data_IF_271217510949
#
_entry.id   IF_271217510949
#
_cell.length_a   1.000
_cell.length_b   1.000
_cell.length_c   1.000
_cell.angle_alpha   90.00
_cell.angle_beta   90.00
_cell.angle_gamma   90.00
#
_symmetry.space_group_name_H-M   'P 1'
#
loop_
_entity.id
_entity.type
_entity.pdbx_description
1 polymer ?
#
# COMPACT_ATOMS: atom_id res chain seq x y z
N UNK A 1 18.78 18.04 11.81
CA UNK A 1 19.55 16.54 12.90
C UNK A 1 18.41 15.92 12.87
N UNK A 2 18.29 14.81 12.02
CA UNK A 2 17.68 13.40 11.76
C UNK A 2 17.82 12.72 12.59
N UNK A 3 16.78 12.26 13.48
CA UNK A 3 16.62 11.21 14.50
C UNK A 3 16.11 9.84 13.92
N UNK A 4 16.82 8.89 13.90
CA UNK A 4 16.17 7.24 13.33
C UNK A 4 16.05 6.57 14.80
N UNK A 5 14.70 6.70 15.03
CA UNK A 5 14.26 5.86 16.25
C UNK A 5 14.35 4.92 16.10
N UNK A 6 15.11 3.94 17.31
CA UNK A 6 15.44 2.50 17.06
C UNK A 6 15.03 2.10 18.65
N UNK A 7 14.08 1.24 18.97
CA UNK A 7 13.75 0.88 20.20
C UNK A 7 15.15 -0.12 20.55
N UNK A 8 16.14 1.10 22.05
CA UNK A 8 17.51 0.22 21.77
C UNK A 8 18.39 1.44 21.32
N UNK A 9 18.33 2.02 20.62
CA UNK A 9 19.49 2.90 20.12
C UNK A 9 19.27 4.58 19.49
N UNK A 10 20.08 5.14 19.33
CA UNK A 10 19.54 6.72 18.92
C UNK A 10 21.00 6.66 17.92
N UNK A 11 20.88 6.87 16.51
CA UNK A 11 21.48 7.08 15.72
C UNK A 11 21.95 8.71 15.68
N UNK A 12 22.72 9.88 15.81
CA UNK A 12 22.87 10.99 16.11
C UNK A 12 23.92 11.43 14.47
N UNK A 13 23.06 12.13 13.58
CA UNK A 13 23.90 12.43 12.79
C UNK A 13 24.72 14.05 12.82
N UNK A 14 25.42 14.64 12.98
CA UNK A 14 25.98 15.66 13.16
C UNK A 14 26.25 16.85 11.42
N UNK A 15 26.62 17.73 11.77
CA UNK A 15 26.49 18.28 10.44
C UNK A 15 27.72 18.17 10.61
N UNK A 16 28.27 18.63 9.41
CA UNK A 16 29.17 18.01 8.06
C UNK A 16 30.81 18.34 9.06
N UNK A 17 31.03 18.06 9.83
CA UNK A 17 32.39 17.95 10.48
C UNK A 17 32.64 16.50 11.01
N UNK A 18 31.94 15.73 11.32
CA UNK A 18 32.15 14.43 11.98
C UNK A 18 31.82 13.27 11.24
N UNK A 19 33.09 12.72 10.92
CA UNK A 19 33.20 11.68 10.25
C UNK A 19 32.79 9.94 11.60
N UNK A 20 32.14 10.27 12.25
CA UNK A 20 32.20 9.18 12.92
C UNK A 20 30.54 8.53 13.13
N UNK A 21 29.48 7.51 12.86
CA UNK A 21 28.51 7.31 13.35
C UNK A 21 28.43 7.16 14.86
N UNK A 22 27.62 8.14 15.53
CA UNK A 22 27.77 7.64 17.00
C UNK A 22 26.26 6.53 17.39
N UNK A 23 26.55 5.24 18.51
CA UNK A 23 25.42 4.67 18.17
C UNK A 23 25.27 5.17 20.04
N UNK A 24 24.01 5.37 20.67
CA UNK A 24 24.42 5.52 22.06
C UNK A 24 22.65 4.27 22.43
N UNK A 25 22.50 3.53 23.16
CA UNK A 25 22.36 2.86 23.76
C UNK A 25 21.03 3.72 24.78
N UNK A 26 19.75 3.25 25.04
CA UNK A 26 18.81 3.76 25.48
C UNK A 26 18.75 3.42 26.97
N UNK A 27 19.02 2.11 26.69
CA UNK A 27 19.19 1.53 28.46
C UNK A 27 20.75 1.03 28.47
N UNK A 28 20.76 0.33 29.84
CA UNK A 28 22.37 -0.62 30.22
C UNK A 28 21.72 -1.60 29.61
N UNK A 29 23.03 -2.27 29.07
CA UNK A 29 23.06 -3.74 29.08
C UNK A 29 24.46 -4.38 29.46
N UNK A 30 24.01 -5.81 29.87
CA UNK A 30 24.48 -6.61 30.74
C UNK A 30 25.79 -7.07 29.99
N UNK A 31 26.85 -7.26 30.40
CA UNK A 31 28.01 -8.99 29.85
C UNK A 31 27.12 -9.62 29.12
N UNK A 32 27.04 -10.04 27.71
CA UNK A 32 26.23 -11.20 27.43
C UNK A 32 24.50 -10.96 26.84
N UNK A 33 24.18 -10.11 26.97
CA UNK A 33 22.94 -9.51 26.72
C UNK A 33 23.25 -9.25 25.02
N UNK A 34 22.06 -9.60 24.22
CA UNK A 34 21.57 -9.58 23.02
C UNK A 34 21.40 -8.39 22.60
N UNK A 35 21.91 -7.07 22.35
CA UNK A 35 21.84 -6.09 21.53
C UNK A 35 21.14 -6.00 20.10
N UNK A 36 19.62 -5.46 20.12
CA UNK A 36 19.09 -5.38 19.21
C UNK A 36 18.79 -4.56 18.73
N UNK A 37 18.68 -4.21 17.54
CA UNK A 37 18.63 -3.07 16.62
C UNK A 37 17.52 -3.46 15.43
N UNK A 38 16.38 -2.08 15.97
CA UNK A 38 14.79 -1.72 15.45
C UNK A 38 15.06 -1.18 13.70
N UNK A 39 15.27 -2.08 12.54
CA UNK A 39 15.77 -1.06 11.55
C UNK A 39 14.47 -0.10 10.85
N UNK A 40 13.34 -0.09 11.90
CA UNK A 40 12.47 0.76 11.33
C UNK A 40 11.11 0.22 11.21
N UNK A 41 10.59 1.13 10.28
CA UNK A 41 8.73 0.48 10.18
C UNK A 41 8.63 0.34 8.61
N UNK A 42 9.43 -0.62 8.07
CA UNK A 42 9.64 -1.31 6.48
C UNK A 42 8.35 -2.60 6.23
N UNK A 43 8.30 -2.34 5.44
CA UNK A 43 7.21 -3.54 4.73
C UNK A 43 8.69 -4.58 4.36
N UNK A 44 8.53 -6.22 4.25
CA UNK A 44 8.72 -7.27 4.01
C UNK A 44 9.79 -6.69 2.71
N UNK A 45 8.98 -6.42 1.85
CA UNK A 45 9.52 -6.37 0.67
C UNK A 45 10.79 -5.30 0.78
N UNK A 46 10.65 -4.47 1.48
CA UNK A 46 12.00 -3.31 1.58
C UNK A 46 12.96 -3.94 2.65
N UNK A 47 12.27 -4.97 3.50
CA UNK A 47 13.48 -5.50 4.50
C UNK A 47 14.29 -6.94 3.76
N UNK A 48 13.42 -7.51 2.47
CA UNK A 48 14.40 -8.09 1.80
C UNK A 48 14.84 -7.63 1.03
N UNK A 49 15.08 -6.89 0.21
CA UNK A 49 15.44 -6.05 -0.72
C UNK A 49 16.96 -5.18 0.00
N UNK A 50 16.58 -4.66 1.23
CA UNK A 50 17.78 -3.54 1.65
C UNK A 50 18.92 -4.43 2.87
N UNK A 51 18.12 -5.66 3.37
CA UNK A 51 18.65 -6.33 4.41
C UNK A 51 18.64 -7.25 4.39
N UNK A 52 17.90 -8.62 3.42
CA UNK A 52 18.25 -9.72 3.04
C UNK A 52 17.15 -11.19 4.14
N UNK A 53 16.70 -10.01 4.76
CA UNK A 53 15.32 -10.74 5.52
C UNK A 53 14.15 -10.60 5.49
N UNK A 54 13.30 -11.40 5.74
CA UNK A 54 11.47 -11.31 6.04
C UNK A 54 11.07 -11.66 7.00
N UNK A 55 10.12 -10.98 7.85
CA UNK A 55 8.99 -11.35 9.29
C UNK A 55 8.27 -12.23 8.84
N UNK A 56 7.78 -13.29 9.79
CA UNK A 56 6.56 -13.99 9.76
C UNK A 56 4.72 -13.12 9.82
N UNK A 57 5.21 -12.13 10.43
CA UNK A 57 4.06 -11.33 10.50
C UNK A 57 4.53 -10.08 10.82
N UNK A 58 4.66 -9.30 9.58
CA UNK A 58 5.08 -7.62 9.77
C UNK A 58 3.71 -6.96 9.34
N UNK A 59 3.57 -6.26 10.67
CA UNK A 59 2.60 -5.25 10.62
C UNK A 59 2.92 -3.76 9.61
N UNK A 60 3.96 -4.03 9.16
CA UNK A 60 4.19 -3.06 7.96
C UNK A 60 4.21 -3.27 6.49
N UNK A 61 3.94 -4.50 6.75
CA UNK A 61 3.25 -4.78 4.97
C UNK A 61 2.26 -4.11 3.95
N UNK A 62 2.60 -3.85 2.87
CA UNK A 62 2.16 -2.74 1.70
C UNK A 62 1.90 -3.64 0.57
N UNK A 63 1.09 -3.43 -0.10
CA UNK A 63 0.98 -4.07 -1.69
C UNK A 63 0.90 -2.85 -2.90
N UNK A 64 2.09 -2.77 -3.52
CA UNK A 64 1.66 -1.83 -4.67
C UNK A 64 0.60 -2.39 -6.31
N UNK A 65 -0.36 -1.69 -6.04
CA UNK A 65 -1.60 -2.01 -6.69
C UNK A 65 -1.25 -0.83 -8.15
N UNK A 66 -1.26 -1.46 -9.17
CA UNK A 66 -1.06 -0.13 -10.68
C UNK A 66 -2.37 -0.62 -10.98
N UNK A 67 -3.45 0.69 -11.49
CA UNK A 67 -4.35 0.97 -12.22
C UNK A 67 -4.07 1.90 -13.44
N UNK A 68 -4.17 1.65 -14.74
CA UNK A 68 -3.96 2.51 -15.82
C UNK A 68 -5.35 2.82 -16.61
N UNK A 69 -5.69 3.86 -16.90
CA UNK A 69 -6.81 4.16 -18.01
C UNK A 69 -5.96 3.44 -19.39
N UNK A 70 -6.88 3.04 -19.83
CA UNK A 70 -6.29 1.57 -21.09
C UNK A 70 -6.43 3.09 -22.44
N UNK A 71 -5.62 2.51 -23.09
CA UNK A 71 -5.24 3.53 -24.23
C UNK A 71 -6.34 3.35 -25.60
N UNK A 72 -7.08 2.99 -25.70
CA UNK A 72 -8.27 2.75 -26.06
C UNK A 72 -9.81 3.48 -25.95
N UNK A 73 -9.49 4.38 -24.82
CA UNK A 73 -10.94 4.71 -23.52
C UNK A 73 -10.70 5.99 -24.62
N UNK A 74 -11.75 6.57 -24.96
CA UNK A 74 -11.94 7.92 -26.05
C UNK A 74 -12.25 8.94 -24.90
N UNK A 75 -12.28 8.84 -23.74
CA UNK A 75 -11.91 9.71 -22.20
C UNK A 75 -10.61 10.06 -22.12
N UNK A 76 -9.56 9.28 -22.12
CA UNK A 76 -8.89 9.02 -21.85
C UNK A 76 -8.06 10.32 -21.50
N UNK A 77 -8.34 11.26 -22.68
CA UNK A 77 -7.55 12.76 -22.64
C UNK A 77 -8.05 13.44 -21.07
N UNK A 78 -9.28 13.15 -21.20
CA UNK A 78 -10.48 14.35 -20.32
C UNK A 78 -10.12 13.92 -19.15
N UNK A 79 -9.72 12.28 -18.59
CA UNK A 79 -9.41 11.72 -17.51
C UNK A 79 -8.31 11.73 -16.84
N UNK A 80 -7.02 11.49 -17.81
CA UNK A 80 -6.29 12.36 -16.85
C UNK A 80 -5.57 13.84 -16.58
N UNK A 81 -6.50 14.68 -17.46
CA UNK A 81 -6.64 16.31 -17.40
C UNK A 81 -7.29 16.01 -16.11
N UNK A 82 -8.35 15.84 -15.63
CA UNK A 82 -9.01 15.54 -14.92
C UNK A 82 -8.31 15.20 -13.29
N UNK A 83 -7.56 14.29 -13.52
CA UNK A 83 -6.62 13.65 -12.40
C UNK A 83 -5.39 14.30 -12.61
N UNK A 84 -4.83 15.20 -13.10
CA UNK A 84 -3.69 16.00 -12.75
C UNK A 84 -4.13 17.22 -12.16
N UNK A 85 -5.04 18.08 -12.48
CA UNK A 85 -6.04 19.23 -11.58
C UNK A 85 -6.50 18.88 -10.38
N UNK A 86 -6.52 17.54 -9.89
CA UNK A 86 -7.17 17.15 -8.53
C UNK A 86 -6.03 15.92 -8.17
N UNK A 87 -4.54 16.49 -8.51
CA UNK A 87 -3.43 15.39 -7.71
C UNK A 87 -3.73 15.37 -6.39
N UNK A 88 -3.58 14.35 -5.63
CA UNK A 88 -3.09 14.06 -4.07
C UNK A 88 -1.60 14.29 -4.03
N UNK A 89 -0.61 15.25 -3.69
CA UNK A 89 0.53 14.88 -2.93
C UNK A 89 0.70 13.46 -2.57
N UNK A 90 1.56 13.43 -3.78
CA UNK A 90 1.86 11.70 -3.53
C UNK A 90 3.11 11.87 -2.45
N UNK A 91 2.84 11.42 -0.90
CA UNK A 91 3.53 11.72 0.04
C UNK A 91 5.13 10.39 -0.34
N UNK A 92 5.75 10.76 -0.18
CA UNK A 92 6.83 9.87 -0.23
C UNK A 92 6.70 8.74 1.10
N UNK A 93 6.88 7.44 0.61
CA UNK A 93 6.74 6.59 1.60
C UNK A 93 8.19 6.00 1.73
N UNK A 94 7.97 6.07 3.31
CA UNK A 94 9.41 5.56 3.88
C UNK A 94 10.14 4.16 3.51
N UNK A 95 9.20 3.41 2.78
CA UNK A 95 9.99 2.62 1.86
C UNK A 95 10.15 2.54 0.94
N UNK A 96 10.48 3.58 0.08
CA UNK A 96 11.28 4.05 -0.82
C UNK A 96 10.52 4.04 -2.46
N UNK A 97 9.35 2.88 -2.16
CA UNK A 97 8.73 2.73 -3.76
C UNK A 97 8.40 4.06 -3.92
N UNK A 98 9.06 4.33 -5.11
CA UNK A 98 8.77 5.74 -5.72
C UNK A 98 7.20 5.04 -6.48
N UNK A 99 5.90 6.16 -5.91
CA UNK A 99 4.75 5.60 -6.14
C UNK A 99 4.82 6.24 -7.77
N UNK A 100 5.00 5.61 -8.91
CA UNK A 100 4.25 6.08 -10.42
C UNK A 100 3.08 6.62 -10.21
N UNK A 101 2.68 8.33 -11.25
CA UNK A 101 1.32 8.66 -11.43
C UNK A 101 0.32 7.55 -11.05
N UNK A 102 0.43 6.16 -11.18
CA UNK A 102 -0.37 4.96 -11.24
C UNK A 102 -0.44 4.06 -10.31
N UNK A 103 0.53 3.99 -9.79
CA UNK A 103 0.97 3.36 -8.54
C UNK A 103 0.54 3.50 -6.98
N UNK A 104 -0.31 2.50 -6.21
CA UNK A 104 -0.84 2.83 -5.38
C UNK A 104 -0.49 1.81 -4.28
N UNK A 105 0.18 2.39 -3.13
CA UNK A 105 0.67 1.84 -1.83
C UNK A 105 -1.11 1.67 -0.91
N UNK A 106 -1.34 -0.17 -0.95
CA UNK A 106 -2.07 -0.35 0.15
C UNK A 106 -1.63 -0.77 1.55
N UNK A 107 -1.98 -0.63 2.20
CA UNK A 107 -1.83 -0.80 3.82
C UNK A 107 -2.78 -1.66 4.42
N UNK A 108 -2.35 -2.39 5.69
CA UNK A 108 -3.74 -3.23 6.06
C UNK A 108 -4.61 -2.13 6.96
N UNK A 109 -6.04 -2.75 6.25
CA UNK A 109 -6.90 -2.00 6.85
C UNK A 109 -7.65 -2.48 8.15
N UNK A 110 -7.52 -1.92 9.16
CA UNK A 110 -8.17 -2.94 10.52
C UNK A 110 -9.41 -2.79 10.75
N UNK A 111 -9.79 -3.84 10.62
CA UNK A 111 -11.57 -4.43 11.23
C UNK A 111 -11.86 -3.43 11.69
N UNK A 112 -11.21 -2.98 12.72
CA UNK A 112 -12.53 -1.71 13.34
C UNK A 112 -12.25 0.29 12.29
N UNK A 113 -11.51 0.19 11.40
CA UNK A 113 -11.60 1.50 10.47
C UNK A 113 -12.75 1.67 9.90
N UNK A 114 -14.09 1.94 9.85
CA UNK A 114 -14.95 2.47 9.15
C UNK A 114 -14.45 3.45 8.05
N UNK A 115 -13.28 4.28 7.82
CA UNK A 115 -12.91 4.78 6.95
C UNK A 115 -11.58 4.33 5.51
N UNK A 116 -11.95 3.21 6.39
CA UNK A 116 -10.60 2.08 5.00
C UNK A 116 -9.17 2.68 5.46
N UNK A 117 -8.54 3.32 5.88
CA UNK A 117 -7.74 4.21 6.29
C UNK A 117 -5.96 3.02 5.35
N UNK A 118 -6.65 1.99 5.00
CA UNK A 118 -5.54 1.25 4.53
C UNK A 118 -5.17 1.30 2.96
N UNK A 119 -6.65 2.06 2.42
CA UNK A 119 -6.57 2.05 1.32
C UNK A 119 -6.77 3.70 0.72
N UNK A 120 -5.30 4.19 0.26
CA UNK A 120 -5.03 5.36 -0.47
C UNK A 120 -6.60 5.83 -0.93
N UNK A 121 -6.84 7.37 -0.34
CA UNK A 121 -7.75 8.17 -1.55
C UNK A 121 -7.44 8.12 -2.69
N UNK A 122 -6.06 8.13 -3.02
CA UNK A 122 -5.60 8.71 -4.57
C UNK A 122 -5.92 7.34 -5.30
N UNK A 123 -6.46 5.94 -4.79
CA UNK A 123 -6.62 4.82 -5.55
C UNK A 123 -8.29 4.80 -5.92
N UNK A 124 -8.83 5.40 -4.41
CA UNK A 124 -10.35 5.80 -4.55
C UNK A 124 -10.97 6.74 -5.56
N UNK A 125 -10.05 8.13 -5.78
CA UNK A 125 -10.06 9.20 -6.68
C UNK A 125 -9.72 8.37 -8.20
N UNK A 126 -8.57 7.85 -8.56
CA UNK A 126 -8.45 7.04 -9.62
C UNK A 126 -9.63 5.78 -9.91
N UNK A 127 -9.93 5.01 -9.03
CA UNK A 127 -11.77 4.31 -9.70
C UNK A 127 -12.46 5.11 -10.35
N UNK A 128 -12.88 6.08 -9.34
CA UNK A 128 -13.96 7.05 -9.86
C UNK A 128 -14.08 7.84 -11.32
N UNK A 129 -12.98 8.00 -11.63
CA UNK A 129 -12.62 8.93 -12.58
C UNK A 129 -12.37 7.53 -13.96
N UNK A 130 -11.77 6.58 -13.52
CA UNK A 130 -11.71 5.59 -14.56
C UNK A 130 -13.38 4.96 -15.21
N UNK A 131 -14.10 4.66 -13.47
CA UNK A 131 -15.62 4.27 -14.08
C UNK A 131 -16.63 4.85 -14.80
N UNK A 132 -15.45 6.00 -15.05
CA UNK A 132 -16.74 7.31 -15.46
C UNK A 132 -16.82 7.24 -17.59
N UNK A 133 -17.70 7.09 -17.98
CA UNK A 133 -18.44 6.65 -19.28
C UNK A 133 -18.71 7.52 -20.30
N UNK A 134 -18.85 8.92 -19.36
CA UNK A 134 -19.51 9.82 -20.50
C UNK A 134 -19.12 11.67 -20.02
N UNK A 135 -18.71 12.08 -20.86
CA UNK A 135 -18.12 13.86 -20.51
C UNK A 135 -18.63 14.34 -19.17
N UNK A 136 -20.20 14.08 -19.49
CA UNK A 136 -20.70 14.89 -18.13
C UNK A 136 -20.74 13.87 -16.90
N UNK A 137 -20.32 12.77 -16.86
CA UNK A 137 -19.62 12.64 -15.56
C UNK A 137 -18.63 12.98 -15.15
N UNK A 138 -17.50 13.31 -16.09
CA UNK A 138 -16.32 13.63 -15.64
C UNK A 138 -16.47 15.16 -15.00
N UNK A 139 -17.43 15.72 -15.90
CA UNK A 139 -18.03 17.43 -15.50
C UNK A 139 -18.37 16.98 -14.21
N UNK A 140 -19.42 16.34 -13.30
CA UNK A 140 -19.95 16.06 -12.46
C UNK A 140 -18.62 15.56 -10.97
N UNK A 141 -17.57 15.07 -11.41
CA UNK A 141 -16.50 14.70 -10.84
C UNK A 141 -16.02 15.97 -10.40
N UNK A 142 -15.67 16.53 -11.60
CA UNK A 142 -15.08 17.98 -11.14
C UNK A 142 -15.65 19.07 -10.18
N UNK A 143 -16.75 19.28 -10.30
CA UNK A 143 -17.72 19.88 -9.98
C UNK A 143 -17.63 19.70 -7.96
N UNK A 144 -18.17 17.81 -7.88
CA UNK A 144 -18.04 17.46 -6.68
C UNK A 144 -16.48 17.66 -6.13
N UNK A 145 -15.22 17.65 -6.70
CA UNK A 145 -13.98 17.21 -6.29
C UNK A 145 -14.07 19.01 -6.17
N UNK A 146 -14.63 20.32 -6.57
CA UNK A 146 -14.10 21.92 -5.98
C UNK A 146 -15.05 22.04 -5.00
N UNK A 147 -16.35 21.33 -4.69
CA UNK A 147 -16.90 21.72 -2.98
C UNK A 147 -16.62 20.83 -2.45
N UNK A 148 -15.32 19.93 -2.27
CA UNK A 148 -15.00 19.36 -1.35
C UNK A 148 -12.96 19.30 -1.32
N UNK A 149 -12.64 20.35 -1.38
CA UNK A 149 -11.49 21.43 -1.34
C UNK A 149 -10.57 20.94 -2.61
N UNK A 150 -11.02 20.92 -3.74
CA UNK A 150 -10.19 20.04 -4.85
C UNK A 150 -10.06 18.50 -4.61
N UNK A 151 -10.60 17.95 -4.07
CA UNK A 151 -10.31 16.52 -3.69
C UNK A 151 -11.80 15.04 -4.06
N UNK A 152 -11.10 14.53 -5.48
CA UNK A 152 -11.99 13.72 -5.96
C UNK A 152 -12.24 12.40 -4.69
N UNK A 153 -11.94 12.58 -3.90
CA UNK A 153 -12.44 11.05 -2.68
C UNK A 153 -12.39 11.49 -1.51
N UNK A 154 -12.48 12.32 -0.80
CA UNK A 154 -12.85 13.21 0.08
C UNK A 154 -14.30 12.54 1.12
N UNK A 155 -15.33 12.75 -0.03
CA UNK A 155 -16.24 12.05 0.52
C UNK A 155 -16.78 10.94 -0.54
N UNK A 156 -17.81 10.15 -0.44
CA UNK A 156 -18.63 9.74 -1.01
C UNK A 156 -19.59 10.31 -1.76
N UNK A 157 -19.05 9.79 -3.37
CA UNK A 157 -20.08 10.58 -4.28
C UNK A 157 -21.84 10.76 -3.75
N UNK A 158 -21.99 11.47 -4.73
CA UNK A 158 -23.49 12.08 -3.85
C UNK A 158 -24.70 10.76 -4.90
N UNK A 159 -24.18 10.52 -5.90
CA UNK A 159 -24.52 9.19 -6.53
C UNK A 159 -23.77 7.90 -6.16
N UNK A 160 -24.78 7.44 -5.09
CA UNK A 160 -24.06 6.01 -4.88
C UNK A 160 -23.68 4.98 -5.88
N UNK A 161 -24.94 5.22 -6.99
CA UNK A 161 -24.46 3.95 -7.94
C UNK A 161 -22.82 4.21 -8.18
N UNK A 162 -22.50 5.40 -8.72
CA UNK A 162 -21.25 5.83 -9.04
C UNK A 162 -20.33 5.15 -8.25
N UNK A 163 -20.63 5.70 -7.14
CA UNK A 163 -19.95 5.84 -5.60
C UNK A 163 -19.57 3.87 -5.83
N UNK A 164 -20.45 3.13 -5.88
CA UNK A 164 -20.29 1.79 -6.11
C UNK A 164 -19.79 0.74 -6.83
N UNK A 165 -20.06 1.35 -8.05
CA UNK A 165 -19.00 0.96 -9.22
C UNK A 165 -18.02 1.20 -9.62
N UNK A 166 -17.07 2.26 -8.54
CA UNK A 166 -15.75 2.58 -8.58
C UNK A 166 -15.23 1.61 -7.69
N UNK A 167 -15.96 1.18 -6.32
CA UNK A 167 -15.65 0.61 -5.48
C UNK A 167 -15.36 -1.17 -5.62
N UNK A 168 -16.80 -1.22 -6.37
CA UNK A 168 -16.62 -2.78 -7.13
C UNK A 168 -15.59 -2.87 -8.01
N UNK A 169 -14.94 -2.19 -8.84
CA UNK A 169 -14.01 -2.27 -9.16
C UNK A 169 -12.34 -2.47 -8.80
N UNK A 170 -12.60 -1.50 -7.91
CA UNK A 170 -11.24 -1.36 -6.88
C UNK A 170 -11.65 -3.07 -6.78
N UNK A 171 -12.51 -3.51 -6.04
CA UNK A 171 -12.47 -4.98 -5.58
C UNK A 171 -12.36 -6.27 -6.71
N UNK A 172 -12.53 -6.01 -7.32
CA UNK A 172 -12.95 -7.16 -8.80
C UNK A 172 -10.84 -6.71 -9.35
N UNK A 173 -10.35 -5.90 -9.25
CA UNK A 173 -8.92 -5.86 -9.04
C UNK A 173 -8.01 -6.28 -8.43
N UNK A 174 -8.50 -6.05 -7.25
CA UNK A 174 -8.16 -6.73 -5.59
C UNK A 174 -8.05 -7.93 -5.34
N UNK A 175 -9.36 -8.85 -5.81
CA UNK A 175 -9.79 -10.25 -5.96
C UNK A 175 -8.34 -10.28 -7.32
N UNK A 176 -8.47 -10.51 -8.19
CA UNK A 176 -7.69 -10.73 -9.02
C UNK A 176 -5.87 -10.85 -8.76
N UNK A 177 -6.11 -9.95 -8.23
CA UNK A 177 -4.45 -10.04 -7.36
C UNK A 177 -4.74 -11.17 -6.17
N UNK A 178 -5.26 -11.11 -5.21
CA UNK A 178 -5.60 -12.27 -4.21
C UNK A 178 -5.40 -13.34 -4.89
N UNK A 179 -5.94 -13.74 -6.16
CA UNK A 179 -6.07 -15.11 -6.79
C UNK A 179 -4.33 -15.13 -7.42
N UNK A 180 -3.64 -14.37 -7.71
CA UNK A 180 -2.48 -14.65 -8.19
C UNK A 180 -1.48 -15.04 -7.22
N UNK A 181 -2.09 -14.60 -5.68
CA UNK A 181 -0.75 -14.28 -4.63
C UNK A 181 -1.19 -16.02 -4.48
N UNK A 182 -2.18 -16.37 -4.46
CA UNK A 182 -2.61 -17.53 -3.39
C UNK A 182 -1.62 -18.57 -4.53
N UNK A 183 -2.37 -18.52 -6.34
CA UNK A 183 -1.59 -19.16 -6.56
C UNK A 183 -0.18 -19.55 -6.60
N UNK A 184 0.58 -18.21 -6.12
CA UNK A 184 2.26 -17.87 -6.24
C UNK A 184 3.03 -18.70 -4.47
N UNK A 185 1.75 -18.35 -3.88
CA UNK A 185 1.88 -19.20 -2.87
C UNK A 185 1.99 -20.56 -3.03
N UNK A 186 1.08 -21.28 -3.59
CA UNK A 186 0.56 -22.93 -3.49
C UNK A 186 1.74 -23.31 -4.31
N UNK A 187 2.58 -22.27 -5.53
CA UNK A 187 3.90 -23.15 -6.21
C UNK A 187 4.60 -22.83 -5.35
N UNK A 188 5.32 -22.54 -4.11
CA UNK A 188 5.98 -22.43 -3.59
C UNK A 188 5.76 -23.75 -1.96
N UNK A 189 4.71 -23.77 -2.01
CA UNK A 189 4.74 -25.32 -0.97
C UNK A 189 4.77 -26.38 -1.94
N UNK A 190 4.84 -26.70 -3.42
CA UNK A 190 5.16 -28.04 -3.91
C UNK A 190 6.71 -28.20 -3.79
N UNK A 191 6.58 -29.80 -2.97
CA UNK A 191 7.94 -30.09 -2.81
C UNK A 191 9.25 -30.22 -3.84
N UNK A 192 9.80 -29.44 -4.00
CA UNK A 192 11.44 -29.39 -4.94
C UNK A 192 12.59 -30.70 -4.27
N UNK A 193 12.50 -31.92 -4.96
CA UNK A 193 12.94 -33.10 -4.26
C UNK A 193 14.76 -32.58 -5.01
N UNK A 194 15.09 -31.98 -4.37
CA UNK A 194 16.73 -32.07 -4.13
C UNK A 194 17.33 -30.70 -3.78
N UNK A 195 16.66 -29.99 -2.47
CA UNK A 195 17.05 -28.80 -2.03
C UNK A 195 17.60 -28.22 -0.54
N UNK A 196 18.57 -28.78 0.26
CA UNK A 196 18.93 -28.94 1.57
C UNK A 196 19.29 -27.62 2.01
N UNK A 197 19.04 -26.43 2.79
CA UNK A 197 19.67 -25.88 3.45
C UNK A 197 19.12 -23.98 2.80
N UNK A 198 20.21 -23.08 2.04
CA UNK A 198 19.84 -22.07 1.59
C UNK A 198 18.90 -21.64 1.32
N UNK A 199 18.49 -22.67 0.13
CA UNK A 199 17.30 -22.23 -0.57
C UNK A 199 15.96 -22.19 0.17
N UNK A 200 15.71 -23.50 1.17
CA UNK A 200 14.99 -23.20 2.60
C UNK A 200 14.64 -21.71 2.91
N UNK A 201 15.27 -21.26 3.01
CA UNK A 201 15.63 -20.37 3.69
C UNK A 201 14.73 -18.91 2.93
N UNK A 202 15.15 -19.29 1.45
CA UNK A 202 14.55 -18.47 0.34
C UNK A 202 12.94 -18.58 -0.01
N UNK A 203 12.99 -19.55 0.06
CA UNK A 203 11.65 -19.62 -0.04
C UNK A 203 10.58 -19.54 1.41
N UNK A 204 11.21 -19.43 2.42
CA UNK A 204 10.82 -18.89 3.64
C UNK A 204 11.06 -17.88 3.44
N UNK A 205 11.55 -17.04 3.52
CA UNK A 205 11.02 -15.29 2.95
C UNK A 205 10.52 -15.02 2.22
N UNK A 206 10.12 -15.59 0.80
CA UNK A 206 9.60 -15.54 -0.29
C UNK A 206 7.73 -16.25 0.25
N UNK A 207 7.51 -16.62 1.10
CA UNK A 207 6.54 -17.19 1.50
C UNK A 207 6.18 -16.25 2.75
N UNK A 208 6.85 -15.41 3.85
CA UNK A 208 6.33 -14.43 4.26
C UNK A 208 6.34 -13.11 3.55
N UNK A 209 6.70 -12.50 2.69
CA UNK A 209 6.74 -12.05 1.94
C UNK A 209 5.02 -11.94 1.34
N UNK A 210 4.98 -13.08 0.22
CA UNK A 210 3.49 -13.12 -0.26
C UNK A 210 2.13 -13.29 0.57
N UNK A 211 2.57 -14.20 1.86
CA UNK A 211 1.46 -14.10 3.06
C UNK A 211 1.04 -13.00 3.47
N UNK A 212 2.54 -11.84 4.06
CA UNK A 212 2.51 -10.93 4.47
C UNK A 212 1.10 -9.43 3.39
N UNK A 213 1.73 -9.66 2.29
CA UNK A 213 0.95 -8.83 1.09
C UNK A 213 -0.32 -9.47 0.94
N UNK A 214 -0.34 -10.91 0.54
CA UNK A 214 -1.92 -11.41 0.67
C UNK A 214 -2.80 -10.88 1.74
N UNK A 215 -2.75 -10.92 3.11
CA UNK A 215 -3.15 -10.34 3.89
C UNK A 215 -3.70 -8.66 3.85
N UNK A 216 -2.54 -8.39 3.69
CA UNK A 216 -3.00 -7.10 3.41
C UNK A 216 -4.19 -6.61 2.17
N UNK A 217 -3.73 -7.40 0.91
CA UNK A 217 -4.97 -7.82 -0.18
C UNK A 217 -6.48 -7.95 0.45
N UNK A 218 -6.54 -9.32 1.60
CA UNK A 218 -7.76 -9.42 2.20
C UNK A 218 -8.47 -8.59 2.71
N UNK A 219 -7.49 -7.97 3.37
CA UNK A 219 -8.22 -6.97 4.50
C UNK A 219 -8.88 -5.71 3.86
N UNK A 220 -8.44 -5.41 2.58
CA UNK A 220 -8.87 -3.95 1.78
C UNK A 220 -9.99 -4.69 0.89
N UNK A 221 -10.37 -6.23 0.47
CA UNK A 221 -10.87 -6.56 -0.62
C UNK A 221 -12.53 -6.66 0.71
N UNK A 222 -12.76 -7.41 2.34
CA UNK A 222 -13.20 -7.05 2.77
C UNK A 222 -14.03 -6.03 3.59
N UNK A 223 -12.59 -4.93 2.93
CA UNK A 223 -13.54 -3.37 3.52
C UNK A 223 -14.07 -3.10 2.29
N UNK A 224 -13.88 -3.39 1.29
CA UNK A 224 -14.69 -2.69 -0.16
C UNK A 224 -15.77 -3.70 -0.35
N UNK A 225 -15.90 -4.93 0.42
CA UNK A 225 -17.13 -5.83 0.31
C UNK A 225 -18.15 -5.02 1.26
N UNK A 226 -17.50 -5.04 2.67
CA UNK A 226 -18.39 -4.25 3.27
C UNK A 226 -19.17 -2.69 3.19
N UNK A 227 -17.77 -1.91 2.72
CA UNK A 227 -18.36 -0.25 2.08
C UNK A 227 -19.78 -0.59 1.48
N UNK A 228 -19.22 -1.03 0.42
CA UNK A 228 -20.67 -1.08 -1.01
C UNK A 228 -21.99 -1.81 -0.35
N UNK A 229 -21.97 -3.14 0.65
CA UNK A 229 -23.03 -3.08 1.28
C UNK A 229 -23.31 -2.36 1.80
N UNK A 230 -22.96 -1.45 2.96
CA UNK A 230 -23.42 -0.35 3.13
C UNK A 230 -24.22 0.93 2.57
N UNK A 231 -23.62 1.09 1.73
CA UNK A 231 -24.29 1.86 0.48
C UNK A 231 -25.82 1.68 -0.12
N UNK A 232 -25.59 -0.13 -0.09
CA UNK A 232 -27.19 -0.39 -0.93
C UNK A 232 -27.95 -0.38 0.07
N UNK A 233 -27.57 -0.59 1.61
CA UNK A 233 -28.54 -0.58 2.59
C UNK A 233 -28.93 0.77 3.19
N UNK A 234 -28.82 1.87 2.95
CA UNK A 234 -29.01 3.56 2.84
C UNK A 234 -29.96 4.10 1.97
#
# INVERSE_FOLDING_TARGET
MEYIFCSGFYFMFDPPYFKHLQVIADYSYAPGDQVIIRYGKFSNARLLLDFGFALPCNMYDQVQVELTIPHEDKLRQQKLELLSKHQIPILKDVNGFSSSENSFALKEVRSADAQGRGIPQSIRAFARVLCSNSPQEINYLAVEAAENDGRLARRPLKDKSREIQAHQFLLSKITELIDEYNASIKSLELPTLCMVGKLDSRRQMAQYLLTGELRVLKSAALWLENYCEALFRV
#
